data_IF_962262236282
#
_entry.id   IF_962262236282
#
_cell.length_a   1.000
_cell.length_b   1.000
_cell.length_c   1.000
_cell.angle_alpha   90.00
_cell.angle_beta   90.00
_cell.angle_gamma   90.00
#
_symmetry.space_group_name_H-M   'P 1'
#
loop_
_entity.id
_entity.type
_entity.pdbx_description
1 polymer ?
#
# COMPACT_ATOMS: atom_id res chain seq x y z
N UNK A 1 9.55 9.51 9.59
CA UNK A 1 10.49 8.51 9.54
C UNK A 1 10.47 6.89 8.91
N UNK A 2 10.93 6.69 8.38
CA UNK A 2 11.26 5.57 7.10
C UNK A 2 12.65 4.51 7.00
N UNK A 3 12.75 3.70 6.84
CA UNK A 3 14.16 2.99 6.75
C UNK A 3 14.01 1.47 5.62
N UNK A 4 14.76 1.86 5.02
CA UNK A 4 14.99 1.21 3.58
C UNK A 4 14.66 0.70 2.31
N UNK A 5 13.25 -0.65 2.27
CA UNK A 5 13.03 -0.63 1.14
C UNK A 5 11.42 -0.89 1.32
N UNK A 6 11.07 -0.14 0.26
CA UNK A 6 9.46 -0.98 0.07
C UNK A 6 9.07 -1.26 -1.26
N UNK A 7 8.28 -1.75 -1.73
CA UNK A 7 7.11 -2.02 -2.76
C UNK A 7 5.74 -2.40 -2.37
N UNK A 8 4.81 -1.42 -3.11
CA UNK A 8 3.62 -1.29 -3.11
C UNK A 8 2.86 -2.00 -4.16
N UNK A 9 1.84 -3.17 -4.08
CA UNK A 9 1.18 -3.73 -5.14
C UNK A 9 -0.09 -3.59 -4.83
N UNK A 10 -1.37 -3.29 -5.78
CA UNK A 10 -2.66 -2.97 -6.08
C UNK A 10 -3.03 -4.18 -7.25
N UNK A 11 -3.67 -5.57 -7.03
CA UNK A 11 -4.05 -6.52 -7.89
C UNK A 11 -3.10 -7.37 -8.44
N UNK A 12 -1.73 -7.08 -7.73
CA UNK A 12 -0.87 -8.33 -8.46
C UNK A 12 -0.13 -6.93 -9.30
N UNK A 13 -0.02 -5.25 -9.51
CA UNK A 13 0.63 -4.90 -10.05
C UNK A 13 1.44 -3.88 -9.19
N UNK A 14 2.53 -3.72 -9.56
CA UNK A 14 3.74 -2.55 -8.55
C UNK A 14 3.58 -1.44 -8.96
N UNK A 15 2.95 -0.82 -7.72
CA UNK A 15 2.15 0.38 -7.55
C UNK A 15 3.62 1.84 -7.55
N UNK A 16 4.40 0.98 -6.22
CA UNK A 16 5.59 2.05 -5.89
C UNK A 16 6.52 1.09 -5.71
N UNK A 17 8.08 1.47 -6.30
CA UNK A 17 9.06 0.66 -5.99
C UNK A 17 10.23 1.71 -5.68
N UNK A 18 10.80 2.26 -4.56
CA UNK A 18 11.47 2.97 -4.13
C UNK A 18 12.40 2.03 -2.93
N UNK A 19 13.75 3.15 -2.80
CA UNK A 19 14.89 2.61 -2.27
C UNK A 19 15.47 3.76 -1.51
N UNK A 20 14.42 4.53 -0.87
CA UNK A 20 14.57 5.51 -0.03
C UNK A 20 13.06 6.45 1.17
N UNK A 21 13.32 6.19 2.04
CA UNK A 21 12.34 6.87 3.34
C UNK A 21 11.20 8.22 2.21
N UNK A 22 9.88 7.91 2.66
CA UNK A 22 9.09 9.01 1.89
C UNK A 22 7.66 9.13 2.94
N UNK A 23 7.62 10.02 3.47
CA UNK A 23 6.37 10.50 3.96
C UNK A 23 4.99 10.97 3.11
N UNK A 24 4.14 10.68 3.45
CA UNK A 24 3.03 11.23 2.80
C UNK A 24 2.96 11.42 1.17
N UNK A 25 3.22 10.28 0.58
CA UNK A 25 3.50 10.03 -1.11
C UNK A 25 2.10 9.73 -1.21
N UNK A 26 1.46 10.19 -2.23
CA UNK A 26 0.39 10.33 -2.89
C UNK A 26 0.36 9.96 -4.49
N UNK A 27 0.11 8.75 -4.93
CA UNK A 27 0.72 8.20 -5.94
C UNK A 27 -0.97 8.33 -6.78
N UNK A 28 -0.95 8.53 -8.43
CA UNK A 28 -2.17 8.52 -8.95
C UNK A 28 -2.05 7.51 -9.67
N UNK A 29 -3.31 6.43 -9.52
CA UNK A 29 -3.62 5.13 -10.62
C UNK A 29 -3.93 5.34 -11.61
N UNK A 30 -3.39 4.65 -12.84
CA UNK A 30 -3.39 4.90 -14.39
C UNK A 30 -4.72 3.96 -14.06
N UNK A 31 -5.82 4.57 -15.34
CA UNK A 31 -6.58 4.15 -15.93
C UNK A 31 -6.21 1.82 -15.81
N UNK A 32 -5.26 1.88 -16.24
CA UNK A 32 -5.42 0.66 -16.34
C UNK A 32 -4.98 -0.36 -14.80
N UNK A 33 -5.34 0.17 -13.66
CA UNK A 33 -5.29 -0.37 -12.22
C UNK A 33 -6.98 0.14 -11.93
N UNK A 34 -7.38 1.28 -12.50
CA UNK A 34 -8.76 1.25 -12.25
C UNK A 34 -9.87 0.30 -13.09
N UNK A 35 -9.05 -0.18 -14.33
CA UNK A 35 -10.07 -1.00 -14.55
C UNK A 35 -10.31 -2.72 -13.93
N UNK A 36 -9.15 -2.84 -12.85
CA UNK A 36 -9.10 -4.31 -12.42
C UNK A 36 -10.05 -3.95 -11.01
N UNK A 37 -10.62 -2.84 -10.26
CA UNK A 37 -11.10 -2.48 -9.55
C UNK A 37 -12.52 -2.52 -9.83
N UNK A 38 -12.86 -2.91 -11.19
CA UNK A 38 -14.37 -3.06 -11.85
C UNK A 38 -15.16 -3.26 -11.01
N UNK A 39 -15.23 -4.53 -10.02
CA UNK A 39 -16.09 -5.13 -9.05
C UNK A 39 -16.07 -4.59 -7.79
N UNK A 40 -15.56 -3.16 -7.34
CA UNK A 40 -15.39 -2.71 -6.22
C UNK A 40 -14.61 -3.33 -5.74
N UNK A 41 -13.73 -4.09 -5.83
CA UNK A 41 -12.74 -4.73 -4.48
C UNK A 41 -11.40 -4.29 -5.06
N UNK A 42 -10.86 -3.80 -4.55
CA UNK A 42 -8.94 -3.91 -4.15
C UNK A 42 -8.47 -5.08 -3.45
N UNK A 43 -7.09 -5.58 -3.70
CA UNK A 43 -6.20 -6.47 -3.21
C UNK A 43 -5.10 -5.26 -3.20
N UNK A 44 -4.49 -4.15 -2.12
CA UNK A 44 -3.49 -3.89 -1.57
C UNK A 44 -2.18 -4.59 -0.82
N UNK A 45 -1.19 -4.73 -1.71
CA UNK A 45 -0.08 -5.48 -1.11
C UNK A 45 1.42 -4.72 -0.68
N UNK A 46 1.82 -4.86 0.38
CA UNK A 46 3.23 -4.22 0.83
C UNK A 46 4.42 -4.56 1.09
N UNK A 47 5.59 -4.96 0.52
CA UNK A 47 6.95 -5.16 1.27
C UNK A 47 7.91 -4.48 1.77
N UNK A 48 7.77 -4.56 3.23
CA UNK A 48 9.14 -3.28 3.85
C UNK A 48 10.05 -4.22 4.47
N UNK A 49 11.11 -3.28 4.36
CA UNK A 49 12.36 -3.84 4.50
C UNK A 49 13.18 -2.67 5.32
N UNK A 50 12.93 -2.76 7.06
CA UNK A 50 13.78 -2.17 7.95
C UNK A 50 15.53 -2.63 7.76
N UNK A 51 16.60 -1.38 7.69
CA UNK A 51 17.74 -1.78 7.71
C UNK A 51 18.62 -1.30 8.80
N UNK A 52 18.29 0.00 9.56
CA UNK A 52 18.35 0.58 10.72
C UNK A 52 16.98 1.50 11.37
N UNK A 53 16.84 1.22 12.57
CA UNK A 53 15.93 2.39 13.30
C UNK A 53 15.10 2.36 13.54
N UNK A 54 13.92 3.35 13.77
CA UNK A 54 12.22 3.05 13.83
C UNK A 54 12.01 2.98 12.57
N UNK A 55 11.00 1.80 12.69
CA UNK A 55 10.41 1.31 11.09
C UNK A 55 9.03 1.74 10.78
N UNK A 56 8.47 2.29 9.93
CA UNK A 56 7.04 2.74 9.64
C UNK A 56 6.42 2.20 7.94
N UNK A 57 5.28 1.60 8.27
CA UNK A 57 3.95 1.68 6.97
C UNK A 57 3.02 1.77 7.46
N UNK A 58 2.61 2.91 6.69
CA UNK A 58 0.63 2.97 6.37
C UNK A 58 0.62 3.61 4.69
N UNK A 59 -0.54 2.76 4.48
CA UNK A 59 -0.98 3.18 2.66
C UNK A 59 -2.05 3.16 2.98
N UNK A 60 -2.88 4.18 2.02
CA UNK A 60 -4.62 4.24 1.61
C UNK A 60 -4.70 4.27 0.09
N UNK A 61 -5.61 4.34 0.23
CA UNK A 61 -6.56 4.66 -1.40
C UNK A 61 -7.35 5.88 -1.32
N UNK A 62 -7.26 6.95 -2.25
CA UNK A 62 -8.43 8.13 -2.65
C UNK A 62 -8.68 7.98 -4.06
N UNK A 63 -10.24 8.69 -4.24
CA UNK A 63 -10.19 9.55 -5.12
C UNK A 63 -9.99 10.47 -5.03
N UNK A 64 -9.29 11.41 -6.00
CA UNK A 64 -9.74 12.88 -6.17
C UNK A 64 -10.51 13.32 -7.35
N UNK A 65 -11.23 14.49 -7.11
CA UNK A 65 -12.24 15.16 -8.26
C UNK A 65 -11.49 16.29 -8.86
N UNK A 66 -10.65 17.30 -9.66
CA UNK A 66 -10.28 17.86 -10.00
C UNK A 66 -11.02 18.88 -9.20
N UNK A 67 -10.54 19.73 -7.46
CA UNK A 67 -11.20 20.76 -7.43
C UNK A 67 -11.93 20.20 -5.79
N UNK A 68 -12.19 18.81 -5.82
CA UNK A 68 -13.10 17.88 -4.69
C UNK A 68 -12.38 16.92 -4.32
N UNK A 69 -12.03 16.87 -2.74
CA UNK A 69 -11.83 16.34 -1.93
C UNK A 69 -12.67 14.89 -1.67
N UNK A 70 -12.36 13.74 -2.40
CA UNK A 70 -13.26 12.53 -2.36
C UNK A 70 -13.01 12.01 -0.82
N UNK A 71 -13.96 11.22 -0.06
CA UNK A 71 -13.73 10.56 0.76
C UNK A 71 -12.45 9.01 0.41
N UNK A 72 -11.92 9.57 0.94
CA UNK A 72 -10.51 7.94 1.09
C UNK A 72 -11.79 6.58 0.49
N UNK A 73 -11.02 6.46 -0.64
CA UNK A 73 -11.81 4.65 -0.52
C UNK A 73 -11.26 3.11 0.27
N UNK A 74 -9.70 3.61 0.27
CA UNK A 74 -9.15 2.95 1.54
C UNK A 74 -8.32 3.96 2.50
N UNK A 75 -8.81 4.64 3.44
CA UNK A 75 -7.84 5.96 4.12
C UNK A 75 -7.12 5.07 4.85
N UNK A 76 -5.71 6.13 4.57
CA UNK A 76 -4.29 5.81 6.13
C UNK A 76 -5.10 5.73 7.45
N UNK A 77 -3.95 4.96 8.43
CA UNK A 77 -4.44 4.86 9.56
C UNK A 77 -4.78 5.68 10.76
N UNK A 78 -4.07 6.96 10.54
CA UNK A 78 -4.65 8.13 11.58
C UNK A 78 -6.00 8.70 11.01
N UNK A 79 -6.55 8.84 9.46
CA UNK A 79 -7.63 9.19 9.34
C UNK A 79 -8.74 8.28 9.81
N UNK A 80 -8.73 6.54 9.43
CA UNK A 80 -9.44 5.44 9.98
C UNK A 80 -8.94 4.15 9.83
N UNK A 81 -8.92 3.89 10.80
CA UNK A 81 -8.36 2.63 11.62
C UNK A 81 -8.53 1.52 10.44
N UNK A 82 -7.56 0.72 10.23
CA UNK A 82 -7.76 -0.86 9.23
C UNK A 82 -7.16 -1.50 9.72
N UNK A 83 -7.62 -2.76 9.66
CA UNK A 83 -6.79 -4.48 9.78
C UNK A 83 -6.00 -5.41 8.40
N UNK A 84 -5.29 -5.15 8.75
CA UNK A 84 -4.63 -6.00 7.74
C UNK A 84 -4.35 -7.27 8.25
N UNK A 85 -3.45 -8.17 7.02
CA UNK A 85 -2.98 -9.48 7.13
C UNK A 85 -1.73 -9.23 7.04
N UNK A 86 -0.60 -10.35 7.88
CA UNK A 86 0.80 -9.21 7.46
C UNK A 86 1.48 -10.92 8.03
N UNK A 87 2.75 -11.09 7.93
CA UNK A 87 3.86 -12.32 8.12
C UNK A 87 5.00 -11.01 8.09
N UNK A 88 6.36 -11.43 8.79
CA UNK A 88 7.38 -11.53 8.99
C UNK A 88 8.39 -12.54 8.13
N UNK A 89 7.91 -13.56 8.37
CA UNK A 89 8.61 -14.40 7.52
C UNK A 89 8.53 -14.75 5.62
N UNK A 90 9.43 -14.84 4.92
CA UNK A 90 9.11 -14.82 3.52
C UNK A 90 7.98 -15.62 3.01
N UNK A 91 6.81 -15.10 2.36
CA UNK A 91 6.24 -15.52 2.33
C UNK A 91 6.33 -16.53 0.19
N UNK A 92 5.56 -17.10 0.24
CA UNK A 92 5.81 -17.85 -1.40
C UNK A 92 5.61 -17.01 -2.32
N UNK A 93 5.68 -17.05 -3.38
CA UNK A 93 5.93 -16.70 -4.80
C UNK A 93 4.20 -16.60 -5.03
N UNK A 94 3.88 -15.41 -5.50
CA UNK A 94 2.50 -14.86 -5.66
C UNK A 94 1.73 -14.24 -4.76
N UNK A 95 2.29 -13.75 -3.47
CA UNK A 95 1.29 -13.44 -1.91
C UNK A 95 0.82 -12.26 -2.23
N UNK A 96 1.28 -11.16 -3.03
CA UNK A 96 0.62 -10.29 -3.99
C UNK A 96 -0.88 -10.40 -4.56
N UNK A 97 -1.01 -11.55 -4.97
CA UNK A 97 -2.00 -11.62 -5.66
C UNK A 97 -3.15 -12.36 -4.90
N UNK A 98 -4.34 -11.97 -5.58
CA UNK A 98 -5.69 -11.71 -4.89
C UNK A 98 -6.03 -13.35 -4.17
N UNK A 99 -5.50 -14.46 -5.41
CA UNK A 99 -6.12 -15.77 -5.03
C UNK A 99 -5.43 -16.46 -4.11
N UNK A 100 -3.79 -15.49 -3.20
CA UNK A 100 -3.10 -16.33 -2.61
C UNK A 100 -3.77 -16.36 -1.49
N UNK A 101 -3.16 -17.51 -0.62
CA UNK A 101 -3.89 -18.06 0.44
C UNK A 101 -3.19 -17.78 1.99
N UNK A 102 -3.85 -16.36 2.27
CA UNK A 102 -2.62 -15.82 3.11
C UNK A 102 -4.08 -16.75 5.12
N UNK A 103 -4.44 -17.52 4.77
CA UNK A 103 -5.61 -17.45 6.04
C UNK A 103 -4.70 -18.09 7.51
N UNK A 104 -3.18 -18.07 7.01
CA UNK A 104 -1.81 -18.69 7.95
C UNK A 104 -1.62 -17.68 8.72
N UNK A 105 -1.95 -16.23 8.24
CA UNK A 105 -1.03 -14.95 8.41
C UNK A 105 -1.59 -14.19 9.48
N UNK A 106 -0.90 -13.42 11.07
CA UNK A 106 -1.72 -13.20 11.81
C UNK A 106 -2.65 -11.30 11.00
N UNK A 107 -3.08 -10.91 11.87
CA UNK A 107 -3.81 -10.07 11.63
C UNK A 107 -3.22 -9.19 12.52
N UNK A 108 -3.59 -7.50 11.94
CA UNK A 108 -2.77 -6.61 12.69
C UNK A 108 -3.31 -5.27 12.11
N UNK A 109 -3.62 -4.23 13.41
CA UNK A 109 -4.13 -2.83 13.04
C UNK A 109 -2.87 -2.13 12.74
N UNK A 110 -3.32 -1.01 11.66
CA UNK A 110 -2.58 0.04 11.14
C UNK A 110 -1.96 1.09 11.92
N UNK A 111 -0.97 1.64 12.17
CA UNK A 111 0.28 1.61 10.83
C UNK A 111 1.14 0.39 11.56
N UNK A 112 1.56 -0.13 11.01
CA UNK A 112 2.45 -1.17 11.49
C UNK A 112 3.96 -0.67 11.68
N UNK A 113 4.39 -0.54 12.62
CA UNK A 113 5.82 0.15 13.07
C UNK A 113 6.57 -0.45 14.30
N UNK A 114 8.08 0.52 14.35
CA UNK A 114 8.41 -0.38 15.86
C UNK A 114 7.72 0.54 16.97
N UNK A 115 7.74 -0.46 17.99
CA UNK A 115 7.26 -0.63 19.47
C UNK A 115 7.42 1.30 20.05
N UNK A 116 6.06 1.01 20.61
CA UNK A 116 6.50 2.66 20.87
C UNK A 116 6.19 3.99 20.18
N UNK A 117 6.36 3.88 18.71
CA UNK A 117 6.03 4.60 17.83
C UNK A 117 5.04 5.41 17.86
N UNK A 118 4.63 7.00 17.42
CA UNK A 118 3.59 7.53 17.16
C UNK A 118 2.81 6.60 16.40
N UNK A 119 1.49 6.37 16.77
CA UNK A 119 0.37 5.96 15.73
C UNK A 119 0.40 4.29 15.47
N UNK A 120 1.23 3.34 15.91
CA UNK A 120 1.63 2.27 15.69
C UNK A 120 0.81 1.51 16.11
N UNK A 121 -0.14 0.84 15.69
CA UNK A 121 -1.28 -0.43 15.91
C UNK A 121 -0.97 -1.46 15.95
N UNK A 122 0.31 -2.02 15.02
CA UNK A 122 0.91 -3.10 15.16
C UNK A 122 2.28 -2.80 15.26
N UNK A 123 3.46 -3.52 16.26
CA UNK A 123 4.58 -3.39 16.19
C UNK A 123 5.27 -4.57 15.52
N UNK A 124 6.56 -4.32 14.71
CA UNK A 124 7.01 -5.49 14.30
C UNK A 124 8.74 -5.03 14.64
N UNK A 125 9.29 -6.58 14.97
CA UNK A 125 10.58 -6.10 15.07
C UNK A 125 11.52 -7.13 14.40
N UNK A 126 11.30 -7.35 13.44
CA UNK A 126 12.23 -8.03 11.99
C UNK A 126 12.76 -6.99 10.96
N UNK A 127 13.53 -7.43 10.70
CA UNK A 127 13.93 -7.08 9.06
C UNK A 127 13.25 -6.79 7.85
N UNK A 128 12.41 -7.34 7.80
CA UNK A 128 11.20 -7.47 6.73
C UNK A 128 9.61 -7.70 7.13
N UNK A 129 8.78 -7.21 6.28
CA UNK A 129 6.99 -7.10 6.96
C UNK A 129 6.34 -7.21 5.40
N UNK A 130 5.52 -7.89 5.51
CA UNK A 130 5.04 -8.51 4.19
C UNK A 130 3.18 -8.06 4.89
N UNK A 131 2.58 -7.54 4.23
CA UNK A 131 1.10 -7.18 4.01
C UNK A 131 0.55 -6.68 3.38
N UNK A 132 -0.88 -7.54 3.64
CA UNK A 132 -1.85 -7.38 2.45
C UNK A 132 -3.53 -6.83 3.43
N UNK A 133 -4.12 -6.07 2.36
CA UNK A 133 -5.11 -5.42 2.80
C UNK A 133 -6.63 -5.47 1.69
N UNK A 134 -7.46 -6.29 1.95
CA UNK A 134 -8.45 -6.50 0.82
C UNK A 134 -9.31 -5.31 1.21
N UNK A 135 -9.39 -4.47 -0.02
CA UNK A 135 -10.72 -2.96 0.34
C UNK A 135 -11.81 -3.53 -0.64
N UNK A 136 -13.16 -3.13 -0.23
CA UNK A 136 -13.97 -3.37 -1.06
C UNK A 136 -14.65 -1.88 -1.17
N UNK A 137 -15.32 -1.51 -2.38
CA UNK A 137 -15.76 -0.14 -2.38
C UNK A 137 -16.91 -0.03 -3.45
N UNK A 138 -17.41 0.99 -3.81
CA UNK A 138 -18.54 0.82 -5.10
C UNK A 138 -17.76 1.74 -5.79
N UNK A 139 -18.02 0.89 -7.11
CA UNK A 139 -17.11 1.41 -8.88
C UNK A 139 -17.50 2.27 -9.13
N UNK A 140 -18.74 3.13 -8.91
CA UNK A 140 -18.77 4.42 -9.26
C UNK A 140 -17.93 5.58 -8.51
N UNK A 141 -17.41 5.18 -7.57
CA UNK A 141 -16.14 5.81 -6.81
C UNK A 141 -15.07 6.42 -7.85
N UNK A 142 -14.70 5.20 -9.11
CA UNK A 142 -13.39 5.03 -9.58
C UNK A 142 -13.34 5.54 -10.98
N UNK A 143 -14.71 5.34 -11.27
CA UNK A 143 -15.00 5.65 -13.08
C UNK A 143 -15.10 7.11 -13.51
N UNK A 144 -13.96 7.12 -14.26
CA UNK A 144 -13.75 8.66 -14.96
C UNK A 144 -12.90 9.53 -14.22
N UNK A 145 -12.38 8.66 -13.21
CA UNK A 145 -11.62 9.41 -11.99
C UNK A 145 -10.32 9.15 -11.87
N UNK A 146 -9.07 10.04 -11.70
CA UNK A 146 -7.90 9.45 -11.60
C UNK A 146 -7.89 8.91 -9.58
N UNK A 147 -7.27 7.77 -10.09
CA UNK A 147 -6.75 7.23 -8.50
C UNK A 147 -5.43 7.65 -7.71
N UNK A 148 -5.68 7.60 -6.79
CA UNK A 148 -4.06 8.19 -6.02
C UNK A 148 -3.96 6.93 -5.02
N UNK A 149 -2.56 6.45 -4.80
CA UNK A 149 -1.99 5.79 -3.52
C UNK A 149 -1.67 6.96 -2.69
N UNK A 150 -2.31 7.18 -1.41
CA UNK A 150 -1.20 7.82 -0.38
C UNK A 150 -0.08 6.98 0.61
N UNK A 151 0.56 7.02 0.81
CA UNK A 151 1.43 6.10 1.71
C UNK A 151 2.40 6.70 2.28
N UNK A 152 2.83 6.12 3.33
CA UNK A 152 4.33 6.87 4.44
C UNK A 152 4.82 5.28 4.87
N UNK A 153 6.36 5.45 4.70
CA UNK A 153 7.36 4.05 4.90
C UNK A 153 8.69 4.89 5.58
N UNK A 154 9.05 4.14 6.52
CA UNK A 154 10.20 4.03 6.97
C UNK A 154 11.33 3.10 6.37
N UNK A 155 12.78 3.40 6.06
CA UNK A 155 13.62 2.49 5.04
C UNK A 155 13.54 1.72 3.56
N UNK A 156 12.42 1.27 3.47
CA UNK A 156 12.40 0.72 2.02
C UNK A 156 10.73 0.01 2.17
N UNK A 157 10.09 0.45 0.26
CA UNK A 157 8.88 -0.40 0.77
C UNK A 157 8.78 -0.77 -1.09
N UNK A 158 7.83 -1.81 -0.95
CA UNK A 158 7.35 -2.30 -2.43
C UNK A 158 6.02 -2.22 -1.77
N UNK A 159 5.03 -1.53 -2.94
CA UNK A 159 3.85 -1.63 -2.73
C UNK A 159 3.49 -1.87 -4.11
N UNK A 160 2.21 -3.35 -4.12
CA UNK A 160 1.76 -4.09 -5.11
C UNK A 160 0.05 -3.75 -5.17
N UNK A 161 -0.76 -3.31 -6.42
CA UNK A 161 -2.09 -3.46 -6.53
C UNK A 161 -2.38 -4.97 -7.44
N UNK A 162 -3.05 -5.64 -6.96
CA UNK A 162 -3.17 -7.23 -7.08
C UNK A 162 -2.09 -7.70 -8.17
N UNK A 163 -0.91 -7.95 -7.49
CA UNK A 163 0.17 -8.46 -7.44
C UNK A 163 0.53 -7.41 -8.84
N UNK A 164 0.68 -6.51 -9.22
CA UNK A 164 1.56 -5.31 -9.86
C UNK A 164 2.04 -4.11 -8.64
N UNK A 165 3.58 -4.58 -9.19
CA UNK A 165 4.49 -3.16 -8.27
C UNK A 165 3.69 -1.93 -8.93
N UNK A 166 3.18 -0.55 -8.20
CA UNK A 166 3.15 0.64 -8.28
C UNK A 166 4.30 1.23 -7.61
N UNK A 167 5.11 0.95 -6.93
CA UNK A 167 5.73 1.60 -6.04
C UNK A 167 7.22 0.79 -5.55
N UNK A 168 8.61 0.72 -5.90
CA UNK A 168 9.41 0.93 -5.11
C UNK A 168 10.29 1.38 -4.65
N UNK A 169 10.37 1.90 -3.33
CA UNK A 169 11.26 3.37 -2.53
C UNK A 169 12.93 2.61 -2.19
N UNK A 170 13.61 3.68 -2.19
CA UNK A 170 15.28 3.00 -1.88
C UNK A 170 14.97 3.81 -0.15
N UNK A 171 16.01 3.88 0.79
CA UNK A 171 16.54 3.90 1.71
C UNK A 171 16.40 5.14 2.40
N UNK A 172 15.51 6.43 1.54
CA UNK A 172 15.02 7.49 2.40
C UNK A 172 14.31 8.03 2.83
N UNK A 173 13.66 7.76 4.27
CA UNK A 173 12.68 8.23 4.94
C UNK A 173 11.35 9.56 3.52
N UNK A 174 9.96 9.13 3.94
CA UNK A 174 8.83 10.12 3.11
C UNK A 174 7.79 10.08 3.83
N UNK A 175 7.26 10.81 4.04
CA UNK A 175 5.88 11.09 4.20
C UNK A 175 5.08 12.03 3.35
N UNK A 176 3.69 11.07 3.24
CA UNK A 176 2.74 11.88 2.46
C UNK A 176 2.90 11.98 1.07
N UNK A 177 3.75 10.55 0.37
CA UNK A 177 3.56 10.83 -0.82
C UNK A 177 2.74 10.37 -1.86
N UNK A 178 2.27 10.79 -2.73
CA UNK A 178 1.00 10.88 -3.55
C UNK A 178 1.35 10.27 -4.87
N UNK A 179 1.45 9.59 -4.96
CA UNK A 179 2.09 9.01 -6.67
C UNK A 179 0.69 8.25 -7.59
N UNK A 180 0.36 8.32 -8.98
CA UNK A 180 -0.72 8.37 -9.70
C UNK A 180 -0.40 7.01 -10.35
N UNK A 181 -1.24 6.10 -10.11
CA UNK A 181 -1.14 4.46 -11.04
C UNK A 181 -1.22 4.81 -12.04
N UNK A 182 -0.15 4.44 -13.07
CA UNK A 182 0.05 4.02 -14.49
C UNK A 182 -1.24 3.34 -15.37
N UNK A 183 -1.45 3.55 -16.13
CA UNK A 183 -2.89 2.68 -16.86
C UNK A 183 -2.13 1.24 -17.26
N UNK A 184 -0.80 1.05 -17.50
CA UNK A 184 -0.31 -0.41 -17.17
C UNK A 184 -1.09 -1.54 -16.13
N UNK A 185 -0.97 -0.43 -15.18
CA UNK A 185 -1.29 -1.19 -13.89
C UNK A 185 -2.92 -1.16 -14.01
N UNK A 186 -3.71 0.20 -14.53
CA UNK A 186 -4.79 -0.44 -14.53
C UNK A 186 -5.75 -1.10 -15.36
N UNK A 187 -5.02 -1.40 -16.25
CA UNK A 187 -5.61 -2.72 -17.35
C UNK A 187 -5.58 -3.78 -16.56
N UNK A 188 -4.85 -4.49 -15.39
CA UNK A 188 -4.90 -5.80 -14.71
C UNK A 188 -5.81 -5.56 -13.85
N UNK A 189 -6.34 -4.27 -13.61
CA UNK A 189 -8.10 -4.79 -12.31
C UNK A 189 -8.94 -4.82 -13.16
N UNK A 190 -9.45 -5.10 -14.50
CA UNK A 190 -10.21 -5.66 -15.38
C UNK A 190 -10.68 -6.78 -14.93
#
# INVERSE_FOLDING_TARGET
>A
SYDDIVQLYINGKLVVSADRAAANLKVELPDSILNTMKEGKALIAAHCENKKGSALIDFGLFAEEPGILVEGIAPVSNEKEWIGKYTTEQPEEGWEMAAFNDSTWAQGNAAFGTEGGPSVGTPWNTNRLWIRREVSFDPSLVKNRQLFVRYSYNDGMQLLINGKELVRTGTKARNDVKVQIPDSILETMK
#
